data_IF_209566385819
#
_entry.id   IF_209566385819
#
_cell.length_a   1.000
_cell.length_b   1.000
_cell.length_c   1.000
_cell.angle_alpha   90.00
_cell.angle_beta   90.00
_cell.angle_gamma   90.00
#
_symmetry.space_group_name_H-M   'P 1'
#
loop_
_entity.id
_entity.type
_entity.pdbx_description
1 polymer ?
#
# COMPACT_ATOMS: atom_id res chain seq x y z
N UNK A 1 -7.38 -11.29 13.30
CA UNK A 1 -8.71 -12.38 13.59
C UNK A 1 -9.35 -11.68 14.91
N UNK A 2 -8.88 -11.00 15.71
CA UNK A 2 -10.30 -10.30 16.08
C UNK A 2 -11.39 -9.19 15.82
N UNK A 3 -10.43 -8.49 15.44
CA UNK A 3 -11.31 -7.57 14.85
C UNK A 3 -12.44 -7.85 13.67
N UNK A 4 -11.87 -8.90 12.90
CA UNK A 4 -13.07 -9.51 11.91
C UNK A 4 -14.45 -10.12 12.50
N UNK A 5 -13.83 -10.70 13.82
CA UNK A 5 -14.88 -11.28 14.85
C UNK A 5 -16.18 -10.15 15.47
N UNK A 6 -15.43 -8.87 15.64
CA UNK A 6 -16.33 -8.12 16.39
C UNK A 6 -17.30 -7.55 15.39
N UNK A 7 -16.57 -7.60 13.92
CA UNK A 7 -17.67 -6.94 12.69
C UNK A 7 -18.38 -7.97 12.54
N UNK A 8 -17.99 -9.13 12.19
CA UNK A 8 -19.19 -10.28 12.23
C UNK A 8 -19.79 -10.58 12.59
N UNK A 9 -19.83 -10.14 13.97
CA UNK A 9 -21.13 -10.95 15.32
C UNK A 9 -21.86 -9.95 14.97
N UNK A 10 -22.10 -8.87 14.23
CA UNK A 10 -22.98 -7.81 13.57
C UNK A 10 -24.15 -8.32 13.08
N UNK A 11 -24.00 -9.48 12.52
CA UNK A 11 -25.59 -10.01 11.57
C UNK A 11 -26.78 -10.94 12.13
N UNK A 12 -27.13 -11.02 13.24
CA UNK A 12 -27.55 -11.48 13.64
C UNK A 12 -28.93 -10.91 14.37
N UNK A 13 -29.59 -10.04 13.86
CA UNK A 13 -31.22 -9.82 14.00
C UNK A 13 -31.11 -8.39 15.05
N UNK A 14 -31.11 -7.36 14.09
CA UNK A 14 -32.10 -6.42 14.05
C UNK A 14 -32.39 -5.45 12.94
N UNK A 15 -33.66 -5.25 11.93
CA UNK A 15 -33.82 -3.99 10.77
C UNK A 15 -33.77 -3.20 11.79
N UNK A 16 -33.48 -2.06 11.84
CA UNK A 16 -33.36 -0.54 13.05
C UNK A 16 -31.88 -0.02 12.86
N UNK A 17 -31.54 0.87 11.83
CA UNK A 17 -30.28 1.55 11.86
C UNK A 17 -29.04 1.04 12.35
N UNK A 18 -28.43 0.49 11.61
CA UNK A 18 -26.86 0.23 11.69
C UNK A 18 -26.78 1.58 12.16
N UNK A 19 -26.06 1.71 13.74
CA UNK A 19 -25.40 2.82 13.89
C UNK A 19 -23.92 2.87 13.78
N UNK A 20 -23.69 3.22 12.59
CA UNK A 20 -22.47 3.42 12.13
C UNK A 20 -21.26 4.88 13.13
N UNK A 21 -20.40 3.96 13.51
CA UNK A 21 -19.23 4.60 14.14
C UNK A 21 -18.68 6.26 13.36
N UNK A 22 -18.81 7.23 14.35
CA UNK A 22 -18.57 8.26 13.51
C UNK A 22 -17.02 8.47 12.70
N UNK A 23 -16.63 8.98 11.54
CA UNK A 23 -15.33 9.12 11.17
C UNK A 23 -14.16 9.55 12.37
N UNK A 24 -14.17 9.98 13.21
CA UNK A 24 -13.54 10.44 14.02
C UNK A 24 -12.91 8.97 15.31
N UNK A 25 -13.70 8.49 15.56
CA UNK A 25 -13.66 7.27 16.56
C UNK A 25 -13.26 6.07 15.36
N UNK A 26 -13.47 6.12 13.94
CA UNK A 26 -12.70 5.03 12.96
C UNK A 26 -10.78 5.82 12.76
N UNK A 27 -10.78 7.09 12.62
CA UNK A 27 -9.86 7.85 12.21
C UNK A 27 -8.75 7.05 13.70
N UNK A 28 -9.51 7.54 15.10
CA UNK A 28 -8.35 7.04 16.15
C UNK A 28 -8.70 5.65 16.44
N UNK A 29 -9.06 4.52 16.23
CA UNK A 29 -9.13 3.16 16.10
C UNK A 29 -7.93 2.90 14.58
N UNK A 30 -7.99 3.07 13.83
CA UNK A 30 -6.94 3.46 12.62
C UNK A 30 -5.78 3.77 13.05
N UNK A 31 -5.47 5.11 13.60
CA UNK A 31 -4.05 5.51 13.72
C UNK A 31 -3.85 4.40 15.27
N UNK A 32 -4.75 3.78 16.47
CA UNK A 32 -4.20 2.75 16.93
C UNK A 32 -3.56 1.70 16.52
N UNK A 33 -3.89 1.34 15.18
CA UNK A 33 -3.79 0.24 14.40
C UNK A 33 -2.09 0.29 13.48
N UNK A 34 -1.86 1.20 13.30
CA UNK A 34 -0.69 2.15 12.24
C UNK A 34 -0.06 0.92 12.41
N UNK A 35 0.45 -0.01 13.31
CA UNK A 35 1.67 -0.98 13.25
C UNK A 35 1.18 -1.95 12.90
N UNK A 36 0.01 -2.44 12.66
CA UNK A 36 -0.56 -3.30 12.58
C UNK A 36 -1.43 -3.86 11.20
N UNK A 37 -0.19 -4.07 10.49
CA UNK A 37 -0.63 -4.61 8.71
C UNK A 37 -1.70 -5.55 8.85
N UNK A 38 -1.91 -6.34 9.70
CA UNK A 38 -2.68 -7.23 9.04
C UNK A 38 -4.38 -6.90 10.12
N UNK A 39 -4.14 -5.94 10.61
CA UNK A 39 -5.52 -5.24 11.54
C UNK A 39 -6.15 -3.90 10.35
N UNK A 40 -4.52 -3.34 9.98
CA UNK A 40 -4.99 -2.56 8.93
C UNK A 40 -5.94 -3.25 7.24
N UNK A 41 -5.23 -4.09 7.12
CA UNK A 41 -5.54 -4.82 5.97
C UNK A 41 -7.01 -5.42 6.46
N UNK A 42 -7.72 -5.78 7.33
CA UNK A 42 -9.07 -6.01 8.01
C UNK A 42 -10.19 -5.11 7.55
N UNK A 43 -8.84 -3.34 8.18
CA UNK A 43 -9.92 -2.54 8.21
C UNK A 43 -10.67 -2.22 6.58
N UNK A 44 -9.75 -2.31 6.09
CA UNK A 44 -9.92 -1.88 3.95
C UNK A 44 -11.42 -2.16 4.05
N UNK A 45 -11.54 -3.47 4.56
CA UNK A 45 -13.13 -4.42 3.97
C UNK A 45 -14.06 -4.49 5.21
N UNK A 46 -14.24 -3.53 6.19
CA UNK A 46 -15.22 -3.60 6.89
C UNK A 46 -16.23 -2.42 6.62
N UNK A 47 -16.16 -1.24 5.64
CA UNK A 47 -17.04 -0.25 5.34
C UNK A 47 -16.41 1.08 4.47
N UNK A 48 -16.92 1.80 3.91
CA UNK A 48 -16.45 2.73 2.93
C UNK A 48 -15.69 3.72 3.83
N UNK A 49 -16.09 4.06 5.33
CA UNK A 49 -15.63 4.90 5.72
C UNK A 49 -14.45 4.31 6.60
N UNK A 50 -14.46 3.63 7.17
CA UNK A 50 -12.86 2.06 7.79
C UNK A 50 -11.88 2.29 6.07
N UNK A 51 -12.21 2.07 5.20
CA UNK A 51 -11.74 2.10 3.77
C UNK A 51 -10.81 3.29 4.10
N UNK A 52 -11.56 4.55 3.35
CA UNK A 52 -10.92 5.57 3.90
C UNK A 52 -9.71 6.08 4.12
N UNK A 53 -10.31 5.67 5.80
CA UNK A 53 -9.62 6.46 7.07
C UNK A 53 -8.23 5.53 6.53
N UNK A 54 -8.16 4.15 6.63
CA UNK A 54 -6.99 3.61 6.62
C UNK A 54 -6.55 3.38 5.22
N UNK A 55 -6.84 3.99 4.07
CA UNK A 55 -6.09 4.03 2.86
C UNK A 55 -5.49 5.35 3.15
N UNK A 56 -6.08 6.12 3.86
CA UNK A 56 -4.99 7.60 4.19
C UNK A 56 -4.22 7.44 4.94
N UNK A 57 -4.57 6.46 5.88
CA UNK A 57 -2.99 6.16 7.11
C UNK A 57 -2.09 5.28 6.33
N UNK A 58 -2.59 4.67 5.25
CA UNK A 58 -1.59 3.38 4.29
C UNK A 58 -0.62 4.39 3.38
N UNK A 59 -1.89 5.27 2.27
CA UNK A 59 -1.18 6.44 1.96
C UNK A 59 0.06 7.72 2.39
N UNK A 60 -0.23 7.90 3.77
CA UNK A 60 0.91 8.82 4.30
C UNK A 60 2.04 8.53 4.13
N UNK A 61 2.53 6.65 3.67
CA UNK A 61 4.13 6.57 3.81
C UNK A 61 4.14 5.36 2.67
N UNK A 62 4.07 5.36 1.44
CA UNK A 62 3.22 3.61 0.58
C UNK A 62 3.91 2.96 0.99
N UNK A 63 5.40 2.88 0.93
CA UNK A 63 6.71 1.65 0.72
C UNK A 63 6.87 1.06 2.07
N UNK A 64 6.35 2.06 2.95
CA UNK A 64 6.62 1.63 4.59
C UNK A 64 6.28 0.39 4.82
N UNK A 65 5.07 -0.22 4.48
CA UNK A 65 4.71 -1.75 4.61
C UNK A 65 5.26 -3.16 3.66
N UNK A 66 6.59 -2.84 2.81
CA UNK A 66 7.06 -3.67 1.54
C UNK A 66 7.97 -4.00 2.70
N UNK A 67 8.70 -3.16 3.24
CA UNK A 67 9.83 -3.66 3.99
C UNK A 67 9.67 -3.53 5.35
N UNK A 68 8.96 -3.32 6.38
CA UNK A 68 8.83 -3.89 7.55
C UNK A 68 7.60 -5.19 7.69
N UNK A 69 8.46 -5.40 8.71
CA UNK A 69 7.49 -7.01 9.22
C UNK A 69 7.15 -6.47 10.60
N UNK A 70 6.04 -6.94 10.82
CA UNK A 70 5.21 -6.37 12.21
C UNK A 70 5.90 -7.74 13.00
N UNK A 71 7.11 -6.62 13.90
CA UNK A 71 7.73 -7.47 15.24
C UNK A 71 6.21 -7.00 15.98
N UNK A 72 6.11 -8.03 16.51
CA UNK A 72 5.09 -7.66 17.81
C UNK A 72 5.54 -7.56 18.87
N UNK A 73 6.97 -7.07 19.52
CA UNK A 73 7.30 -6.72 20.84
C UNK A 73 7.59 -5.25 20.66
N UNK A 74 6.96 -4.18 21.52
CA UNK A 74 7.79 -2.99 21.53
C UNK A 74 8.69 -2.47 22.61
N UNK A 75 9.34 -3.49 23.41
CA UNK A 75 10.37 -3.70 23.79
C UNK A 75 11.91 -3.97 23.09
N UNK A 76 12.97 -2.26 23.35
CA UNK A 76 14.01 -2.42 22.58
C UNK A 76 13.71 -1.28 21.51
N UNK A 77 14.12 -0.22 21.88
CA UNK A 77 14.57 0.69 20.79
C UNK A 77 16.19 0.57 20.33
N UNK A 78 15.87 -0.37 18.83
CA UNK A 78 16.87 -0.48 18.47
C UNK A 78 17.35 0.65 17.50
N UNK A 79 17.87 1.53 17.87
CA UNK A 79 18.47 2.17 16.97
C UNK A 79 19.36 1.88 15.79
N UNK A 80 19.48 1.91 14.53
CA UNK A 80 20.54 1.38 13.94
C UNK A 80 21.27 0.23 13.79
N UNK A 81 20.94 -1.37 13.69
CA UNK A 81 21.77 -1.93 13.02
C UNK A 81 20.45 -3.67 12.73
N UNK A 82 20.31 -3.51 11.64
CA UNK A 82 20.11 -5.19 10.69
C UNK A 82 18.57 -4.78 11.03
N UNK A 83 17.57 -4.15 10.58
CA UNK A 83 16.39 -4.61 10.35
C UNK A 83 16.26 -6.34 9.98
N UNK A 84 16.03 -7.21 10.93
CA UNK A 84 15.80 -8.51 10.53
C UNK A 84 14.95 -8.66 9.73
N UNK A 85 15.74 -9.32 8.63
CA UNK A 85 15.33 -9.20 7.27
C UNK A 85 13.58 -9.66 7.44
N UNK A 86 12.73 -9.24 6.77
CA UNK A 86 11.32 -9.42 6.71
C UNK A 86 11.32 -10.59 5.64
N UNK A 87 10.60 -11.58 6.29
CA UNK A 87 10.39 -13.12 5.53
C UNK A 87 8.96 -13.29 4.47
N UNK A 88 8.52 -12.25 4.49
CA UNK A 88 7.45 -11.80 3.32
C UNK A 88 8.61 -12.52 1.93
N UNK A 89 7.89 -13.41 1.07
CA UNK A 89 8.28 -13.74 -0.25
C UNK A 89 8.41 -13.07 -1.39
N UNK A 90 9.83 -12.71 -1.57
CA UNK A 90 9.86 -11.83 -2.88
C UNK A 90 9.39 -11.52 -3.77
N UNK A 91 8.94 -12.39 -4.35
CA UNK A 91 7.92 -12.40 -5.29
C UNK A 91 6.52 -11.10 -4.77
N UNK A 92 6.30 -11.39 -3.92
CA UNK A 92 4.77 -11.28 -3.30
C UNK A 92 5.09 -9.70 -3.24
N UNK A 93 6.35 -9.42 -2.24
CA UNK A 93 7.19 -7.74 -1.77
C UNK A 93 7.42 -7.48 -3.26
N UNK A 94 7.39 -8.33 -4.90
CA UNK A 94 7.73 -7.62 -5.43
C UNK A 94 6.44 -7.06 -6.80
N UNK A 95 5.71 -8.00 -6.77
CA UNK A 95 4.08 -7.53 -6.76
C UNK A 95 3.46 -6.68 -6.13
N UNK A 96 3.73 -6.15 -4.62
CA UNK A 96 3.23 -5.27 -3.87
C UNK A 96 3.85 -3.87 -4.42
N UNK A 97 5.23 -3.89 -4.36
CA UNK A 97 5.98 -2.93 -5.17
C UNK A 97 5.73 -2.35 -6.29
N UNK A 98 5.06 -3.39 -7.80
CA UNK A 98 4.78 -2.97 -8.67
C UNK A 98 2.91 -2.84 -8.34
N UNK A 99 2.50 -2.69 -7.75
CA UNK A 99 1.17 -2.01 -7.98
C UNK A 99 1.21 -0.40 -7.07
N UNK A 100 2.21 -0.42 -6.60
CA UNK A 100 2.06 1.21 -5.69
C UNK A 100 2.74 1.58 -6.49
N UNK A 101 3.80 1.26 -7.59
CA UNK A 101 4.42 2.58 -8.17
C UNK A 101 3.65 2.23 -9.33
N UNK A 102 2.92 1.42 -10.05
CA UNK A 102 1.70 1.72 -10.89
C UNK A 102 0.86 2.66 -10.50
N UNK A 103 0.69 2.74 -9.19
CA UNK A 103 -0.93 3.59 -8.79
C UNK A 103 -0.22 5.17 -9.05
N UNK A 104 0.84 5.06 -8.22
CA UNK A 104 1.66 6.44 -8.12
C UNK A 104 2.10 7.06 -9.59
N UNK A 105 2.11 6.31 -10.35
CA UNK A 105 2.41 6.82 -11.78
C UNK A 105 1.18 6.94 -12.51
N UNK A 106 -0.13 6.15 -12.32
CA UNK A 106 -1.11 6.70 -12.85
C UNK A 106 -1.82 7.84 -12.14
N UNK A 107 -1.98 7.90 -10.75
CA UNK A 107 -2.19 9.25 -10.62
C UNK A 107 -1.22 10.49 -11.22
N UNK A 108 -0.18 10.87 -11.61
CA UNK A 108 0.41 11.82 -12.09
C UNK A 108 0.15 11.52 -13.70
N UNK A 109 -0.86 10.85 -14.44
CA UNK A 109 -1.02 10.64 -15.58
C UNK A 109 0.21 11.43 -16.73
N UNK A 110 1.27 11.36 -16.83
CA UNK A 110 2.05 11.82 -17.13
C UNK A 110 2.45 11.69 -19.06
N UNK A 111 2.47 13.03 -19.47
CA UNK A 111 2.35 12.62 -21.09
C UNK A 111 3.60 11.49 -21.80
N UNK A 112 4.40 12.18 -21.04
CA UNK A 112 5.90 11.49 -21.21
C UNK A 112 5.48 9.59 -21.01
N UNK A 113 5.32 8.95 -19.73
CA UNK A 113 4.75 7.83 -19.39
C UNK A 113 4.22 7.44 -20.33
N UNK A 114 2.99 8.08 -20.55
CA UNK A 114 2.34 7.40 -22.23
C UNK A 114 2.60 6.59 -22.80
N UNK A 115 3.40 7.81 -23.83
CA UNK A 115 4.41 7.67 -24.60
C UNK A 115 6.12 6.55 -24.88
N UNK A 116 6.25 6.73 -23.67
CA UNK A 116 6.99 5.55 -23.07
C UNK A 116 6.35 4.13 -23.31
N UNK A 117 5.25 4.03 -22.77
CA UNK A 117 4.78 2.85 -22.56
C UNK A 117 4.63 2.15 -21.31
N UNK A 118 4.91 2.96 -20.41
CA UNK A 118 5.00 2.65 -19.04
C UNK A 118 4.02 2.85 -18.61
N UNK A 119 2.97 3.53 -18.40
CA UNK A 119 1.34 3.43 -18.41
C UNK A 119 0.29 3.34 -19.41
N UNK A 120 -1.01 2.94 -19.45
CA UNK A 120 -1.80 3.00 -20.10
C UNK A 120 -2.75 4.36 -20.45
N UNK A 121 -2.48 4.20 -21.91
CA UNK A 121 -3.35 5.92 -21.88
C UNK A 121 -5.06 5.97 -21.73
N UNK A 122 -5.49 4.45 -21.33
CA UNK A 122 -6.92 4.36 -20.68
C UNK A 122 -6.92 4.12 -19.50
N UNK A 123 -6.80 5.27 -18.19
CA UNK A 123 -6.59 5.26 -16.83
C UNK A 123 -7.82 4.83 -16.52
N UNK A 124 -8.21 3.63 -15.65
CA UNK A 124 -8.90 3.31 -14.79
C UNK A 124 -9.69 4.33 -14.27
N UNK A 125 -10.47 4.73 -13.38
CA UNK A 125 -11.31 5.75 -12.58
C UNK A 125 -10.53 5.08 -11.25
N UNK A 126 -9.24 6.07 -10.97
CA UNK A 126 -8.74 6.15 -9.24
C UNK A 126 -9.79 6.30 -8.10
N UNK A 127 -9.92 5.30 -7.29
CA UNK A 127 -10.92 5.49 -6.30
C UNK A 127 -10.34 6.83 -5.61
N UNK A 128 -9.18 6.99 -5.03
CA UNK A 128 -9.33 7.89 -4.17
C UNK A 128 -8.23 9.10 -5.08
N UNK A 129 -8.11 10.05 -4.55
CA UNK A 129 -6.78 11.06 -4.99
C UNK A 129 -5.58 10.81 -4.05
N UNK A 130 -5.02 9.90 -4.44
CA UNK A 130 -4.02 9.07 -3.06
C UNK A 130 -2.39 10.10 -2.81
N UNK A 131 -2.57 11.41 -4.00
CA UNK A 131 -1.45 12.28 -3.59
C UNK A 131 -1.90 13.12 -2.70
N UNK A 132 -3.02 13.49 -2.61
CA UNK A 132 -3.26 14.33 -1.06
C UNK A 132 -3.30 13.46 0.45
N UNK A 133 -3.14 12.19 0.14
CA UNK A 133 -2.79 11.53 1.27
C UNK A 133 -1.37 11.13 1.63
N UNK A 134 -0.37 11.57 0.57
CA UNK A 134 1.54 11.67 0.59
C UNK A 134 1.65 12.80 1.99
N UNK A 135 2.19 12.03 2.82
CA UNK A 135 2.76 12.73 3.78
C UNK A 135 4.82 12.75 3.85
N UNK A 136 4.84 11.29 3.54
CA UNK A 136 6.46 10.95 3.67
C UNK A 136 6.59 10.21 2.57
N UNK A 137 7.61 10.58 1.60
CA UNK A 137 7.99 9.79 0.47
C UNK A 137 9.62 9.79 1.35
N UNK A 138 9.85 8.62 1.60
CA UNK A 138 11.17 8.03 1.98
C UNK A 138 11.82 7.29 0.89
N UNK A 139 13.34 7.72 0.66
CA UNK A 139 14.25 8.11 -0.59
C UNK A 139 14.30 6.41 -1.06
N UNK A 140 15.20 6.10 0.22
CA UNK A 140 15.35 4.36 0.27
C UNK A 140 14.30 3.17 0.29
N UNK A 141 13.22 3.18 0.91
CA UNK A 141 11.93 2.41 0.44
C UNK A 141 11.49 2.67 -0.84
N UNK A 142 11.55 4.33 -1.17
CA UNK A 142 11.32 4.03 -2.66
C UNK A 142 12.43 3.36 -3.91
N UNK A 143 13.67 3.58 -3.06
CA UNK A 143 14.84 2.99 -4.16
C UNK A 143 14.34 1.41 -3.97
N UNK A 144 13.97 0.79 -2.92
CA UNK A 144 14.10 -0.16 -3.09
C UNK A 144 12.86 -1.23 -3.97
N UNK A 145 11.82 -0.62 -3.77
CA UNK A 145 10.91 -0.83 -4.60
C UNK A 145 11.05 -0.45 -6.09
N UNK A 146 11.88 0.25 -6.55
CA UNK A 146 12.35 0.80 -7.90
C UNK A 146 13.21 -0.86 -8.24
N UNK A 147 13.94 -1.03 -7.60
CA UNK A 147 14.76 -2.37 -7.42
C UNK A 147 14.00 -3.43 -7.32
N UNK A 148 13.39 -3.81 -6.60
CA UNK A 148 11.50 -5.10 -6.58
C UNK A 148 11.30 -4.92 -8.04
N UNK A 149 10.59 -3.87 -8.34
CA UNK A 149 9.66 -3.55 -9.95
C UNK A 149 10.63 -4.03 -10.62
N UNK A 150 12.15 -2.93 -10.83
CA UNK A 150 13.01 -4.03 -11.78
C UNK A 150 12.89 -5.39 -12.25
N UNK A 151 13.51 -6.07 -11.25
CA UNK A 151 13.25 -7.44 -10.66
C UNK A 151 12.25 -8.23 -11.33
N UNK A 152 11.02 -7.77 -11.37
CA UNK A 152 9.84 -8.18 -11.13
C UNK A 152 9.69 -8.56 -12.62
N UNK A 153 9.83 -7.05 -13.71
CA UNK A 153 10.02 -7.03 -15.13
C UNK A 153 10.86 -8.13 -15.71
N UNK A 154 12.11 -8.36 -14.95
CA UNK A 154 12.91 -8.86 -15.58
C UNK A 154 12.57 -10.65 -15.68
N UNK A 155 12.04 -10.53 -14.94
CA UNK A 155 11.11 -12.30 -14.07
C UNK A 155 10.13 -12.65 -15.28
N UNK A 156 9.43 -11.33 -15.45
CA UNK A 156 7.67 -11.64 -16.44
C UNK A 156 7.95 -11.51 -17.70
N UNK A 157 9.22 -10.66 -18.14
CA UNK A 157 9.32 -10.58 -19.28
C UNK A 157 9.49 -11.42 -20.74
N UNK A 158 9.74 -12.73 -19.87
CA UNK A 158 9.72 -14.27 -20.07
C UNK A 158 8.33 -15.31 -20.88
N UNK A 159 7.40 -14.50 -20.33
CA UNK A 159 6.03 -15.02 -19.98
C UNK A 159 5.01 -14.34 -20.58
N UNK A 160 4.84 -13.21 -20.10
CA UNK A 160 3.62 -12.66 -20.85
C UNK A 160 4.04 -11.45 -22.02
N UNK A 161 2.81 -10.86 -22.98
CA UNK A 161 3.42 -9.97 -23.99
C UNK A 161 2.48 -8.45 -23.24
N UNK A 162 2.29 -8.48 -22.08
CA UNK A 162 1.85 -6.84 -21.58
C UNK A 162 3.25 -6.29 -20.77
N UNK A 163 4.12 -6.09 -21.82
CA UNK A 163 5.32 -5.60 -21.03
C UNK A 163 5.74 -4.00 -20.44
N UNK A 164 5.39 -3.84 -19.35
CA UNK A 164 5.79 -2.74 -18.63
C UNK A 164 7.35 -2.49 -18.78
N UNK A 165 7.56 -1.48 -19.26
CA UNK A 165 9.42 -0.64 -19.05
C UNK A 165 9.48 -0.34 -18.00
N UNK A 166 11.14 -0.86 -17.34
CA UNK A 166 11.87 -0.73 -15.98
C UNK A 166 12.47 0.94 -16.10
N UNK A 167 11.93 1.29 -15.03
CA UNK A 167 12.26 2.42 -14.31
C UNK A 167 13.96 2.72 -13.99
N UNK A 168 14.18 3.58 -15.35
CA UNK A 168 15.96 3.94 -14.73
C UNK A 168 15.21 5.72 -14.42
N UNK A 169 16.43 5.87 -13.02
CA UNK A 169 17.14 6.78 -12.84
C UNK A 169 18.20 7.28 -13.93
N UNK A 170 17.60 8.31 -14.78
CA UNK A 170 18.26 8.80 -15.58
C UNK A 170 19.36 9.62 -14.82
N UNK A 171 20.67 9.44 -15.04
CA UNK A 171 21.79 10.30 -14.85
C UNK A 171 21.06 11.37 -15.26
N UNK A 172 20.77 12.59 -14.04
CA UNK A 172 20.81 13.92 -14.76
C UNK A 172 22.49 14.71 -14.91
N UNK A 173 23.03 14.19 -16.58
CA UNK A 173 23.98 14.93 -16.60
C UNK A 173 24.10 16.32 -17.26
#
# INVERSE_FOLDING_TARGET
MLLLNFFKKKNENNVGNSKTLPPELIRSIVLHLKNDKKSLHSCLLVSRDWCKETVDLLWKQPFHFLYTCNKINPSVFSRFKNSKQCHCSNEKRQYQATNLLMTYLLIKHDKAFVEKGIIKAKSERITFDYFEFLFVLDLHELYCAIKDWNQWNKSNSKFSKDNYSPLTFGILT
#
